data_IF_104687665052
#
_entry.id   IF_104687665052
#
_cell.length_a   1.000
_cell.length_b   1.000
_cell.length_c   1.000
_cell.angle_alpha   90.00
_cell.angle_beta   90.00
_cell.angle_gamma   90.00
#
_symmetry.space_group_name_H-M   'P 1'
#
loop_
_entity.id
_entity.type
_entity.pdbx_description
1 polymer ?
#
# COMPACT_ATOMS: atom_id res chain seq x y z
N UNK A 1 4.96 19.36 17.28
CA UNK A 1 4.30 19.52 15.92
C UNK A 1 3.37 18.75 15.31
N UNK A 2 2.21 18.89 14.61
CA UNK A 2 1.74 17.78 13.72
C UNK A 2 2.67 18.14 12.25
N UNK A 3 3.04 16.90 11.78
CA UNK A 3 3.70 16.79 11.04
C UNK A 3 2.44 16.72 9.62
N UNK A 4 2.94 17.22 8.69
CA UNK A 4 1.93 17.46 7.29
C UNK A 4 2.07 16.30 6.76
N UNK A 5 0.96 16.52 5.16
CA UNK A 5 1.03 15.00 4.30
C UNK A 5 2.16 15.03 3.94
N UNK A 6 3.19 16.21 3.18
CA UNK A 6 4.13 16.27 2.83
C UNK A 6 5.47 15.58 3.81
N UNK A 7 5.71 15.87 4.85
CA UNK A 7 6.73 15.85 5.69
C UNK A 7 6.50 14.05 6.05
N UNK A 8 4.92 13.55 6.21
CA UNK A 8 4.86 12.09 6.15
C UNK A 8 5.34 11.43 5.02
N UNK A 9 5.18 11.82 3.69
CA UNK A 9 5.51 11.04 2.48
C UNK A 9 6.85 11.24 2.49
N UNK A 10 7.45 12.12 2.65
CA UNK A 10 9.19 12.51 2.50
C UNK A 10 9.57 11.33 3.84
N UNK A 11 9.07 11.41 4.67
CA UNK A 11 9.52 10.14 5.98
C UNK A 11 9.70 8.96 5.42
N UNK A 12 8.55 8.30 4.38
CA UNK A 12 8.09 7.06 3.78
C UNK A 12 9.60 7.18 2.26
N UNK A 13 9.77 7.82 1.68
CA UNK A 13 10.44 8.01 0.50
C UNK A 13 12.03 7.89 1.08
N UNK A 14 12.21 8.61 2.48
CA UNK A 14 13.35 8.43 2.92
C UNK A 14 14.03 7.03 3.58
N UNK A 15 12.96 6.39 4.27
CA UNK A 15 12.78 5.21 4.39
C UNK A 15 12.84 4.04 3.79
N UNK A 16 12.24 4.21 2.27
CA UNK A 16 11.93 3.17 0.67
C UNK A 16 13.32 3.40 0.54
N UNK A 17 14.33 4.63 -0.18
CA UNK A 17 15.44 4.48 -0.62
C UNK A 17 16.19 4.07 0.23
N UNK A 18 16.76 4.04 1.79
CA UNK A 18 17.44 3.41 2.48
C UNK A 18 17.40 2.14 2.76
N UNK A 19 16.25 1.56 2.58
CA UNK A 19 15.49 0.29 2.74
C UNK A 19 16.43 -0.60 1.02
N UNK A 20 16.17 0.13 -0.01
CA UNK A 20 16.40 -0.73 -1.03
C UNK A 20 17.75 -0.88 -1.25
N UNK A 21 18.99 0.32 -1.10
CA UNK A 21 20.27 0.31 -1.06
C UNK A 21 20.72 -0.81 -0.26
N UNK A 22 19.96 -1.48 0.81
CA UNK A 22 20.73 -2.32 2.11
C UNK A 22 19.96 -3.72 2.17
N UNK A 23 18.44 -3.41 1.94
CA UNK A 23 17.75 -4.92 1.91
C UNK A 23 17.67 -5.78 0.39
N UNK A 24 18.08 -7.18 0.35
CA UNK A 24 17.21 -7.89 -0.91
C UNK A 24 16.06 -7.60 -1.17
N UNK A 25 15.05 -7.69 -0.24
CA UNK A 25 13.65 -7.85 -0.04
C UNK A 25 13.23 -6.64 -0.37
N UNK A 26 13.68 -5.78 -0.07
CA UNK A 26 13.14 -4.21 -0.57
C UNK A 26 13.10 -3.84 -2.39
N UNK A 27 14.74 -4.09 -2.83
CA UNK A 27 15.05 -4.83 -3.92
C UNK A 27 13.93 -5.91 -5.07
N UNK A 28 14.03 -6.72 -4.52
CA UNK A 28 12.63 -7.04 -5.00
C UNK A 28 11.42 -7.13 -4.97
N UNK A 29 10.56 -6.15 -4.33
CA UNK A 29 9.35 -5.63 -3.95
C UNK A 29 9.44 -4.68 -5.32
N UNK A 30 10.53 -4.15 -5.64
CA UNK A 30 10.84 -3.12 -7.35
C UNK A 30 10.69 -4.04 -8.25
N UNK A 31 11.40 -4.99 -8.25
CA UNK A 31 11.05 -5.84 -9.81
C UNK A 31 10.12 -6.31 -10.27
N UNK A 32 9.54 -5.45 -11.45
CA UNK A 32 8.47 -6.17 -11.75
C UNK A 32 8.47 -7.75 -12.33
N UNK A 33 7.11 -8.10 -12.11
CA UNK A 33 7.20 -10.05 -12.96
C UNK A 33 7.58 -10.43 -14.33
N UNK A 34 7.62 -9.62 -15.34
CA UNK A 34 8.40 -9.06 -16.96
C UNK A 34 9.46 -9.50 -16.86
N UNK A 35 10.06 -9.09 -15.77
CA UNK A 35 11.71 -9.38 -15.68
C UNK A 35 12.42 -11.33 -16.10
N UNK A 36 11.01 -11.60 -15.31
CA UNK A 36 11.38 -12.81 -15.66
C UNK A 36 11.36 -13.51 -16.90
N UNK A 37 10.91 -12.31 -17.85
CA UNK A 37 11.12 -13.23 -19.29
C UNK A 37 12.59 -12.82 -19.58
N UNK A 38 13.36 -11.65 -19.22
CA UNK A 38 15.00 -11.72 -19.15
C UNK A 38 15.60 -12.54 -18.64
N UNK A 39 15.48 -12.74 -17.30
CA UNK A 39 16.12 -13.44 -16.42
C UNK A 39 14.80 -14.51 -15.34
N UNK A 40 14.86 -15.13 -15.79
CA UNK A 40 14.17 -16.60 -15.25
C UNK A 40 14.48 -16.89 -13.74
N UNK A 41 15.55 -16.93 -13.32
CA UNK A 41 15.99 -16.97 -11.97
C UNK A 41 16.32 -15.77 -11.40
N UNK A 42 15.48 -14.76 -11.48
CA UNK A 42 15.60 -13.49 -10.60
C UNK A 42 14.01 -13.70 -9.97
N UNK A 43 13.83 -13.09 -8.52
CA UNK A 43 12.44 -13.54 -7.87
C UNK A 43 11.94 -11.90 -8.21
N UNK A 44 10.84 -12.22 -8.45
CA UNK A 44 9.82 -10.46 -8.89
C UNK A 44 9.11 -10.37 -7.26
N UNK A 45 8.66 -9.31 -7.25
CA UNK A 45 7.58 -8.86 -6.73
C UNK A 45 6.56 -9.72 -5.99
N UNK A 46 5.83 -10.50 -6.86
CA UNK A 46 4.59 -11.36 -6.44
C UNK A 46 4.50 -12.23 -5.11
N UNK A 47 5.43 -12.46 -4.86
CA UNK A 47 5.40 -13.43 -3.61
C UNK A 47 5.08 -12.31 -2.35
N UNK A 48 6.11 -11.34 -2.33
CA UNK A 48 5.70 -10.02 -1.78
C UNK A 48 4.18 -9.28 -1.79
N UNK A 49 3.92 -9.34 -3.13
CA UNK A 49 2.52 -9.18 -3.57
C UNK A 49 1.20 -9.60 -2.63
N UNK A 50 1.38 -10.68 -2.88
CA UNK A 50 0.57 -11.97 -2.55
C UNK A 50 0.70 -11.68 -0.81
N UNK A 51 1.46 -11.25 -0.12
CA UNK A 51 1.77 -11.31 1.36
C UNK A 51 1.17 -9.93 1.78
N UNK A 52 1.66 -8.80 0.86
CA UNK A 52 1.23 -7.60 1.25
C UNK A 52 -0.26 -7.58 0.70
N UNK A 53 -1.30 -7.87 -0.20
CA UNK A 53 -2.82 -7.79 -0.31
C UNK A 53 -3.02 -8.14 1.33
N UNK A 54 -2.72 -9.12 1.98
CA UNK A 54 -3.07 -10.18 3.36
C UNK A 54 -3.14 -8.78 4.33
N UNK A 55 -1.86 -8.23 4.29
CA UNK A 55 -1.02 -7.46 5.43
C UNK A 55 -1.96 -5.86 5.08
N UNK A 56 -2.65 -5.74 4.15
CA UNK A 56 -3.57 -4.55 3.63
C UNK A 56 -4.50 -4.70 4.56
N UNK A 57 -4.88 -5.49 3.78
CA UNK A 57 -6.42 -6.73 4.36
C UNK A 57 -6.36 -6.38 6.26
N UNK A 58 -5.92 -6.83 6.48
CA UNK A 58 -5.68 -7.05 7.99
C UNK A 58 -5.43 -5.88 8.48
N UNK A 59 -4.40 -4.87 8.20
CA UNK A 59 -4.77 -3.23 8.22
C UNK A 59 -5.94 -2.89 8.12
N UNK A 60 -6.74 -2.32 7.39
CA UNK A 60 -7.76 -2.03 7.05
C UNK A 60 -8.78 -2.58 8.01
N UNK A 61 -9.08 -4.32 8.18
CA UNK A 61 -9.74 -4.50 9.10
C UNK A 61 -9.62 -4.02 10.81
N UNK A 62 -8.15 -3.86 10.94
CA UNK A 62 -7.77 -3.22 12.12
C UNK A 62 -8.32 -2.10 12.70
N UNK A 63 -7.68 -1.46 11.25
CA UNK A 63 -8.20 -0.12 11.40
C UNK A 63 -9.34 0.26 12.02
N UNK A 64 -10.70 0.00 10.80
CA UNK A 64 -11.27 -0.10 10.97
C UNK A 64 -12.77 -0.53 12.25
N UNK A 65 -11.98 -1.65 12.62
CA UNK A 65 -12.69 -2.49 13.69
C UNK A 65 -12.62 -1.52 15.21
N UNK A 66 -11.04 -1.24 15.16
CA UNK A 66 -10.56 -0.13 16.34
C UNK A 66 -11.41 1.17 16.48
N UNK A 67 -11.76 1.47 14.79
CA UNK A 67 -12.01 3.33 15.02
C UNK A 67 -13.95 3.04 15.05
N UNK A 68 -14.48 2.18 14.73
CA UNK A 68 -15.77 1.73 14.48
C UNK A 68 -16.52 0.77 15.48
N UNK A 69 -15.60 0.03 16.50
CA UNK A 69 -16.21 -0.95 17.41
C UNK A 69 -17.80 -0.96 18.08
N UNK A 70 -18.58 -1.84 17.62
CA UNK A 70 -19.57 -1.41 18.15
C UNK A 70 -21.05 -0.28 17.52
N UNK A 71 -19.93 0.22 16.43
CA UNK A 71 -20.83 1.25 15.72
C UNK A 71 -21.44 0.78 14.06
N UNK A 72 -20.59 0.13 13.47
CA UNK A 72 -21.08 -0.76 12.15
C UNK A 72 -21.21 -1.99 12.36
N UNK A 73 -22.32 -2.55 11.18
CA UNK A 73 -22.19 -3.98 11.43
C UNK A 73 -21.41 -4.66 10.52
N UNK A 74 -21.30 -5.67 10.55
CA UNK A 74 -19.75 -6.39 9.51
C UNK A 74 -20.06 -6.16 8.00
N UNK A 75 -21.10 -6.50 7.69
CA UNK A 75 -21.54 -5.97 5.88
C UNK A 75 -20.94 -4.37 5.89
N UNK A 76 -21.56 -3.43 6.96
CA UNK A 76 -20.64 -2.15 6.15
C UNK A 76 -19.45 -1.85 6.65
N UNK A 77 -18.82 -2.62 7.13
CA UNK A 77 -17.33 -3.17 7.27
C UNK A 77 -16.67 -3.25 5.91
N UNK A 78 -16.94 -4.27 5.90
CA UNK A 78 -16.88 -4.92 4.26
C UNK A 78 -17.00 -3.72 3.21
N UNK A 79 -17.95 -3.27 3.05
CA UNK A 79 -18.36 -1.84 2.11
C UNK A 79 -17.37 -1.09 2.39
N UNK A 80 -17.17 -0.62 3.76
CA UNK A 80 -16.06 0.32 3.88
C UNK A 80 -14.88 -0.32 3.68
N UNK A 81 -14.22 -0.84 3.55
CA UNK A 81 -12.92 -2.07 3.56
C UNK A 81 -12.87 -1.94 1.65
N UNK A 82 -13.80 -2.62 1.14
CA UNK A 82 -13.79 -2.96 -0.18
C UNK A 82 -13.56 -1.42 -1.00
N UNK A 83 -14.34 -0.37 -0.46
CA UNK A 83 -13.84 1.08 -0.90
C UNK A 83 -12.44 1.36 -0.45
N UNK A 84 -12.19 1.48 0.62
CA UNK A 84 -10.71 2.18 0.48
C UNK A 84 -9.68 1.22 -0.42
N UNK A 85 -10.07 -0.16 -1.04
CA UNK A 85 -9.21 -0.96 -1.25
C UNK A 85 -8.93 -0.38 -2.55
N UNK A 86 -10.42 0.02 -3.31
CA UNK A 86 -10.97 0.23 -4.77
C UNK A 86 -10.33 1.45 -5.04
N UNK A 87 -10.72 2.44 -4.11
CA UNK A 87 -10.98 3.07 -5.19
C UNK A 87 -9.64 4.44 -4.56
N UNK A 88 -8.63 4.66 -5.79
CA UNK A 88 -7.64 5.45 -5.62
C UNK A 88 -6.34 5.74 -4.61
N UNK A 89 -6.38 4.61 -3.58
CA UNK A 89 -5.39 5.16 -2.25
C UNK A 89 -4.54 4.46 -3.07
N UNK A 90 -3.83 3.11 -4.05
CA UNK A 90 -2.96 2.80 -3.58
C UNK A 90 -2.41 3.47 -5.09
N UNK A 91 -3.40 3.96 -6.00
CA UNK A 91 -2.33 4.57 -7.16
C UNK A 91 -2.14 5.71 -6.15
N UNK A 92 -2.66 6.31 -5.40
CA UNK A 92 -1.80 7.85 -4.60
C UNK A 92 -0.68 7.29 -4.71
N UNK A 93 -0.66 6.50 -3.43
CA UNK A 93 0.19 6.26 -2.49
C UNK A 93 1.47 6.10 -3.61
N UNK A 94 1.26 5.26 -4.47
CA UNK A 94 2.37 4.83 -5.72
C UNK A 94 2.72 6.30 -6.11
N UNK A 95 2.14 7.19 -6.82
CA UNK A 95 2.21 8.55 -7.13
C UNK A 95 2.43 9.41 -6.03
N UNK A 96 2.24 9.54 -4.88
CA UNK A 96 2.58 9.77 -3.51
C UNK A 96 4.29 9.92 -3.54
N UNK A 97 5.24 8.82 -3.28
CA UNK A 97 5.83 7.63 -3.17
C UNK A 97 7.23 7.64 -4.32
N UNK A 98 6.64 8.18 -5.94
CA UNK A 98 6.89 8.53 -6.92
C UNK A 98 7.75 7.40 -7.27
N UNK A 99 6.84 5.92 -6.90
CA UNK A 99 7.39 4.35 -7.09
C UNK A 99 7.62 4.59 -8.79
N UNK A 100 7.42 4.90 -9.72
CA UNK A 100 7.64 4.70 -10.96
C UNK A 100 9.07 4.54 -11.47
N UNK A 101 9.60 5.66 -10.44
CA UNK A 101 11.33 5.64 -11.04
C UNK A 101 11.70 4.34 -10.15
N UNK A 102 11.52 3.48 -9.06
CA UNK A 102 12.54 2.78 -8.43
C UNK A 102 11.79 1.33 -9.19
N UNK A 103 10.73 0.80 -9.95
CA UNK A 103 10.63 0.08 -10.75
C UNK A 103 11.65 -0.45 -11.60
N UNK A 104 12.06 -2.06 -11.31
CA UNK A 104 12.85 -2.37 -12.45
C UNK A 104 11.96 -3.33 -13.65
N UNK A 105 12.47 -2.97 -14.68
CA UNK A 105 12.09 -4.03 -15.66
C UNK A 105 13.13 -4.15 -16.54
N UNK A 106 12.55 -5.30 -17.59
CA UNK A 106 13.79 -5.33 -18.54
C UNK A 106 14.19 -4.19 -19.37
N UNK A 107 15.41 -4.09 -19.98
CA UNK A 107 15.87 -3.62 -21.02
C UNK A 107 15.22 -3.25 -22.48
N UNK A 108 14.96 -1.68 -22.32
CA UNK A 108 13.86 -2.00 -23.82
C UNK A 108 12.39 -2.39 -23.67
N UNK A 109 11.70 -2.48 -22.20
CA UNK A 109 10.97 -3.46 -22.16
C UNK A 109 10.00 -1.95 -21.69
N UNK A 110 8.89 -1.68 -22.39
CA UNK A 110 7.61 -0.44 -22.12
C UNK A 110 6.59 -0.76 -21.07
N UNK A 111 6.78 -0.48 -20.11
CA UNK A 111 6.23 -0.86 -18.53
C UNK A 111 4.98 0.12 -18.84
N UNK A 112 3.78 -0.11 -18.91
CA UNK A 112 2.77 1.00 -18.74
C UNK A 112 2.09 0.49 -17.32
N UNK A 113 2.40 1.46 -16.48
CA UNK A 113 2.35 1.77 -15.15
C UNK A 113 0.34 1.75 -14.82
N UNK A 114 -0.22 1.21 -15.55
CA UNK A 114 -1.76 1.07 -15.28
C UNK A 114 -1.90 0.26 -13.49
N UNK A 115 -3.36 0.84 -13.19
CA UNK A 115 -4.04 0.75 -11.31
C UNK A 115 -3.53 -0.85 -11.39
N UNK A 116 -3.48 -1.85 -11.74
CA UNK A 116 -2.99 -3.20 -11.41
C UNK A 116 -1.36 -3.20 -11.08
N UNK A 117 -1.05 -2.50 -12.23
CA UNK A 117 0.58 -2.42 -11.97
C UNK A 117 0.59 -2.01 -10.53
N UNK A 118 0.25 -0.54 -10.69
CA UNK A 118 0.88 0.35 -9.19
C UNK A 118 0.33 -0.46 -8.58
N UNK A 119 -0.41 -0.99 -8.12
CA UNK A 119 -1.38 -1.65 -6.70
C UNK A 119 -0.89 -2.64 -6.07
N UNK A 120 -0.15 -3.81 -7.28
CA UNK A 120 0.92 -4.77 -7.31
C UNK A 120 2.27 -4.33 -6.85
N UNK A 121 2.55 -3.01 -7.03
CA UNK A 121 4.54 -2.76 -6.58
C UNK A 121 3.68 -2.17 -5.07
N UNK A 122 2.77 -1.17 -4.77
CA UNK A 122 2.41 -0.79 -3.18
C UNK A 122 2.42 -2.15 -2.71
N UNK A 123 1.46 -3.27 -2.58
CA UNK A 123 1.60 -4.58 -2.27
C UNK A 123 2.54 -5.31 -1.84
N UNK A 124 3.32 -5.12 -2.81
CA UNK A 124 4.93 -5.53 -2.50
C UNK A 124 5.62 -4.89 -1.57
N UNK A 125 5.52 -3.35 -1.81
CA UNK A 125 6.00 -2.72 -0.61
C UNK A 125 5.55 -3.20 0.96
N UNK A 126 4.41 -3.32 0.92
CA UNK A 126 3.63 -3.47 2.31
C UNK A 126 4.58 -4.87 2.53
N UNK A 127 4.29 -5.84 1.71
CA UNK A 127 4.82 -6.95 2.31
C UNK A 127 6.45 -7.04 2.73
N UNK A 128 7.04 -6.71 1.65
CA UNK A 128 8.77 -6.23 2.39
C UNK A 128 8.77 -5.91 3.35
N UNK A 129 7.50 -4.42 3.88
CA UNK A 129 7.66 -3.51 5.06
C UNK A 129 7.74 -4.55 6.50
N UNK A 130 6.28 -5.48 6.13
CA UNK A 130 5.45 -6.61 6.81
C UNK A 130 7.13 -7.56 7.43
N UNK A 131 7.16 -8.17 6.02
CA UNK A 131 8.52 -9.30 6.34
C UNK A 131 9.88 -8.44 7.01
N UNK A 132 9.99 -7.66 7.13
CA UNK A 132 11.29 -7.15 7.42
C UNK A 132 11.76 -6.41 8.45
N UNK A 133 10.27 -5.45 8.98
CA UNK A 133 10.37 -5.00 9.99
C UNK A 133 8.95 -4.71 10.97
N UNK A 134 8.16 -5.76 10.19
CA UNK A 134 7.03 -6.20 10.94
C UNK A 134 5.92 -5.75 11.01
N UNK A 135 4.71 -5.99 11.89
CA UNK A 135 3.25 -5.63 11.31
C UNK A 135 3.17 -4.00 12.13
N UNK A 136 3.71 -3.64 12.50
CA UNK A 136 3.67 -2.13 13.53
C UNK A 136 3.99 -1.23 12.43
N UNK A 137 5.22 -1.26 11.86
CA UNK A 137 5.79 -0.75 10.30
C UNK A 137 4.95 -0.56 9.69
N UNK A 138 4.35 -1.86 9.09
CA UNK A 138 3.42 -1.68 7.68
C UNK A 138 1.85 -1.13 8.17
N UNK A 139 1.30 -1.19 9.53
CA UNK A 139 0.01 -0.64 9.78
C UNK A 139 0.31 0.57 10.16
N UNK A 140 1.09 1.55 10.37
CA UNK A 140 1.94 2.65 9.70
C UNK A 140 1.92 3.02 8.96
N UNK A 141 2.82 2.54 7.87
CA UNK A 141 2.96 2.51 6.32
C UNK A 141 1.27 3.03 5.98
N UNK A 142 1.06 1.97 6.06
CA UNK A 142 -0.78 1.82 5.31
C UNK A 142 -1.64 3.47 5.77
N UNK A 143 -1.67 3.18 7.25
CA UNK A 143 -2.53 4.34 8.06
C UNK A 143 -2.34 5.52 7.90
N UNK A 144 -0.96 6.00 7.75
CA UNK A 144 -0.62 7.55 7.54
C UNK A 144 -0.52 7.65 6.36
N UNK A 145 -0.19 7.10 5.36
CA UNK A 145 -0.92 7.56 3.56
C UNK A 145 -2.01 7.11 3.39
N UNK A 146 -2.88 6.98 3.61
CA UNK A 146 -4.10 6.54 3.73
C UNK A 146 -4.85 7.07 4.16
N UNK A 147 -4.85 8.32 5.66
CA UNK A 147 -5.29 9.03 6.39
C UNK A 147 -6.23 10.04 6.61
N UNK A 148 -6.00 10.69 5.16
CA UNK A 148 -6.95 11.87 4.35
C UNK A 148 -8.02 10.66 3.64
N UNK A 149 -7.62 9.53 2.76
CA UNK A 149 -8.45 9.38 2.15
C UNK A 149 -9.51 8.40 3.22
N UNK A 150 -9.33 7.95 4.12
CA UNK A 150 -9.97 7.02 5.25
C UNK A 150 -10.84 8.58 5.85
N UNK A 151 -10.07 9.04 6.64
CA UNK A 151 -11.41 10.32 7.10
C UNK A 151 -12.54 11.06 6.00
N UNK A 152 -12.32 11.20 5.30
CA UNK A 152 -12.96 11.69 3.96
C UNK A 152 -14.40 10.43 3.80
N UNK A 153 -13.61 9.38 3.64
CA UNK A 153 -14.53 7.80 3.30
C UNK A 153 -15.60 7.38 4.65
N UNK A 154 -14.91 7.91 5.48
CA UNK A 154 -15.42 8.06 7.15
C UNK A 154 -16.56 8.66 7.39
N UNK A 155 -15.97 9.70 7.07
CA UNK A 155 -17.18 10.83 7.38
C UNK A 155 -18.37 11.23 6.31
N UNK A 156 -17.78 10.66 5.25
CA UNK A 156 -19.24 10.23 4.16
C UNK A 156 -19.98 8.84 4.68
N UNK A 157 -19.50 8.30 5.64
CA UNK A 157 -20.12 6.73 6.10
C UNK A 157 -21.09 7.48 6.79
N UNK A 158 -20.38 7.92 7.87
CA UNK A 158 -20.84 8.71 9.14
C UNK A 158 -22.25 9.31 8.99
N UNK A 159 -22.26 9.94 7.93
CA UNK A 159 -23.32 10.52 7.43
C UNK A 159 -24.11 9.75 6.82
N UNK A 160 -23.72 8.62 5.99
CA UNK A 160 -25.13 7.66 5.71
C UNK A 160 -25.65 6.73 6.55
N UNK A 161 -25.23 6.63 7.59
CA UNK A 161 -25.68 6.04 8.73
C UNK A 161 -26.50 7.14 9.91
N UNK A 162 -26.24 8.08 10.06
CA UNK A 162 -26.81 8.88 10.75
C UNK A 162 -27.85 8.97 9.90
N UNK A 163 -28.44 9.16 8.98
CA UNK A 163 -29.25 9.78 7.87
C UNK A 163 -30.41 8.87 7.35
N UNK A 164 -30.24 7.76 7.80
CA UNK A 164 -30.91 6.09 7.75
C UNK A 164 -31.60 5.51 8.93
#
# INVERSE_FOLDING_TARGET
TIMSENDIILKWVDFFNKKKENSQIFKTSFIHPSYKGYNPMVETNENLELIGDRVLDLTLYHYLYNKFTDSISKKQMDDLRQKLLSATGLEKIFDALNLEKSVEKPPNHKLTFNSKVKHNIVEALVGATYLEDGYEIAYNFITELLKKDLKTKITELEDYIIHK
#
